data_IF_959870210703
#
_entry.id   IF_959870210703
#
_cell.length_a   1.000
_cell.length_b   1.000
_cell.length_c   1.000
_cell.angle_alpha   90.00
_cell.angle_beta   90.00
_cell.angle_gamma   90.00
#
_symmetry.space_group_name_H-M   'P 1'
#
loop_
_entity.id
_entity.type
_entity.pdbx_description
1 polymer ?
#
# COMPACT_ATOMS: atom_id res chain seq x y z
N UNK A 1 -8.80 -5.03 10.57
CA UNK A 1 -8.91 -4.36 9.44
C UNK A 1 -8.93 -2.66 9.94
N UNK A 2 -7.70 -2.26 8.91
CA UNK A 2 -7.76 -0.42 8.77
C UNK A 2 -6.93 -0.11 7.45
N UNK A 3 -8.04 1.02 6.83
CA UNK A 3 -7.12 1.73 6.10
C UNK A 3 -6.52 2.84 6.18
N UNK A 4 -5.36 3.21 5.40
CA UNK A 4 -4.28 3.89 5.90
C UNK A 4 -4.64 4.67 4.13
N UNK A 5 -4.79 6.70 4.23
CA UNK A 5 -4.01 7.09 3.04
C UNK A 5 -3.02 7.39 2.75
N UNK A 6 -2.61 7.73 1.48
CA UNK A 6 -1.23 7.80 1.30
C UNK A 6 -1.16 8.89 0.45
N UNK A 7 -0.75 10.07 0.36
CA UNK A 7 -0.69 11.26 -0.35
C UNK A 7 1.16 10.91 -1.20
N UNK A 8 0.59 10.61 -2.63
CA UNK A 8 2.23 10.72 -3.03
C UNK A 8 2.32 11.82 -4.44
N UNK A 9 3.33 12.15 -4.18
CA UNK A 9 4.06 13.28 -5.12
C UNK A 9 3.64 13.14 -6.55
N UNK A 10 3.46 13.46 -7.69
CA UNK A 10 2.76 13.43 -9.40
C UNK A 10 4.05 12.43 -9.79
N UNK A 11 3.99 11.57 -10.43
CA UNK A 11 5.05 10.98 -10.63
C UNK A 11 5.95 9.81 -9.93
N UNK A 12 5.69 9.93 -8.68
CA UNK A 12 6.05 9.24 -7.73
C UNK A 12 5.65 7.40 -7.66
N UNK A 13 4.31 7.29 -7.83
CA UNK A 13 3.49 6.45 -8.02
C UNK A 13 4.26 5.13 -8.16
N UNK A 14 4.83 4.54 -9.07
CA UNK A 14 5.56 3.33 -9.91
C UNK A 14 6.81 3.54 -8.87
N UNK A 15 7.30 4.37 -7.47
CA UNK A 15 8.05 4.19 -7.06
C UNK A 15 7.74 3.69 -5.50
N UNK A 16 6.96 4.52 -5.29
CA UNK A 16 5.65 3.83 -4.20
C UNK A 16 5.56 2.33 -4.28
N UNK A 17 5.14 1.65 -5.69
CA UNK A 17 5.00 0.35 -5.63
C UNK A 17 5.82 -0.73 -5.48
N UNK A 18 7.06 0.05 -6.49
CA UNK A 18 8.10 -0.72 -6.62
C UNK A 18 8.73 -1.01 -5.05
N UNK A 19 8.49 -0.26 -4.01
CA UNK A 19 9.27 -0.49 -2.57
C UNK A 19 8.09 -1.00 -1.76
N UNK A 20 6.60 -0.49 -2.10
CA UNK A 20 5.53 -1.90 -1.36
C UNK A 20 5.46 -3.65 -1.82
N UNK A 21 5.94 -3.40 -2.92
CA UNK A 21 6.52 -5.16 -3.49
C UNK A 21 7.10 -5.86 -3.15
N UNK A 22 8.71 -4.53 -2.73
CA UNK A 22 9.88 -5.26 -2.11
C UNK A 22 9.34 -5.40 -0.53
N UNK A 23 8.51 -5.14 -0.23
CA UNK A 23 8.25 -5.45 1.16
C UNK A 23 6.98 -6.26 1.68
N UNK A 24 6.54 -6.94 0.70
CA UNK A 24 5.36 -7.32 0.84
C UNK A 24 5.58 -9.08 1.74
N UNK A 25 6.80 -9.30 1.78
CA UNK A 25 6.91 -10.50 2.76
C UNK A 25 7.67 -9.95 3.82
N UNK A 26 8.08 -9.15 3.92
CA UNK A 26 8.49 -8.24 5.41
C UNK A 26 7.61 -8.55 7.20
N UNK A 27 6.57 -8.76 6.53
CA UNK A 27 5.53 -9.23 7.51
C UNK A 27 4.62 -10.46 7.98
N UNK A 28 4.63 -11.42 6.87
CA UNK A 28 4.37 -12.74 6.73
C UNK A 28 4.61 -13.43 7.78
N UNK A 29 5.74 -13.46 9.17
CA UNK A 29 5.67 -13.86 9.80
C UNK A 29 5.53 -13.35 11.39
N UNK A 30 4.27 -12.45 11.20
CA UNK A 30 3.60 -11.69 12.31
C UNK A 30 2.37 -12.56 13.33
N UNK A 31 2.41 -12.48 14.09
CA UNK A 31 1.38 -13.30 15.07
C UNK A 31 0.16 -11.98 14.50
N UNK A 32 -0.44 -13.06 13.73
CA UNK A 32 -1.85 -12.26 13.91
C UNK A 32 -1.99 -11.31 12.72
N UNK A 33 -0.85 -11.24 11.92
CA UNK A 33 -1.09 -10.34 10.58
C UNK A 33 -1.54 -11.02 9.25
N UNK A 34 -2.27 -11.08 8.65
CA UNK A 34 -3.12 -11.54 7.67
C UNK A 34 -2.57 -11.06 6.46
N UNK A 35 -1.92 -9.85 6.13
CA UNK A 35 -1.68 -9.23 4.94
C UNK A 35 -2.06 -7.65 4.86
N UNK A 36 -1.29 -7.14 3.90
CA UNK A 36 -1.63 -5.77 3.45
C UNK A 36 -1.86 -5.94 1.73
N UNK A 37 -2.43 -5.47 1.09
CA UNK A 37 -2.98 -4.43 -0.17
C UNK A 37 -2.64 -3.31 -0.64
N UNK A 38 -1.98 -3.14 -1.21
CA UNK A 38 -1.55 -1.64 -2.03
C UNK A 38 -2.87 -0.93 -3.09
N UNK A 39 -3.63 -0.46 -2.65
CA UNK A 39 -5.14 0.05 -3.74
C UNK A 39 -4.25 1.23 -4.42
N UNK A 40 -4.89 1.26 -5.89
CA UNK A 40 -4.31 2.44 -6.54
C UNK A 40 -5.65 3.33 -6.83
N UNK A 41 -5.14 4.81 -6.68
CA UNK A 41 -6.22 5.62 -7.42
C UNK A 41 -7.02 5.72 -8.74
N UNK A 42 -8.23 5.52 -8.55
CA UNK A 42 -9.44 5.54 -9.36
C UNK A 42 -9.81 6.63 -9.57
N UNK A 43 -10.91 6.98 -10.46
CA UNK A 43 -11.45 8.06 -10.66
C UNK A 43 -11.70 9.48 -10.21
N UNK A 44 -10.55 9.73 -10.34
CA UNK A 44 -10.15 11.28 -9.91
C UNK A 44 -9.65 11.51 -8.13
N UNK A 45 -9.07 10.49 -7.59
CA UNK A 45 -8.51 9.88 -6.79
C UNK A 45 -7.15 10.24 -6.77
N UNK A 46 -6.19 10.96 -6.02
CA UNK A 46 -4.96 10.67 -6.20
C UNK A 46 -3.80 10.25 -5.19
N UNK A 47 -4.70 10.12 -4.09
CA UNK A 47 -4.03 8.92 -2.92
C UNK A 47 -4.27 7.60 -3.59
N UNK A 48 -2.71 6.76 -3.17
CA UNK A 48 -2.90 5.72 -2.64
C UNK A 48 -3.38 5.01 -1.00
N UNK A 49 -4.10 3.84 -1.14
CA UNK A 49 -4.72 3.20 0.03
C UNK A 49 -3.91 2.37 0.52
N UNK A 50 -2.93 1.80 1.78
CA UNK A 50 -2.89 0.32 2.05
C UNK A 50 -4.18 0.29 3.09
N UNK A 51 -4.77 -0.92 2.88
CA UNK A 51 -5.79 -1.97 3.22
C UNK A 51 -4.72 -2.99 3.92
N UNK A 52 -5.01 -3.04 5.33
CA UNK A 52 -4.35 -4.16 6.27
C UNK A 52 -5.11 -4.95 6.67
N UNK A 53 -5.15 -6.37 6.83
CA UNK A 53 -6.46 -6.99 7.61
C UNK A 53 -6.17 -7.63 8.66
#
# INVERSE_FOLDING_TARGET
MKINAIEVPEGAGPELERRFAARLGAVEGEPGFLGFELLRPTGGETRYFVYTR
#
